data_IF_008102200178
#
_entry.id   IF_008102200178
#
_cell.length_a   1.000
_cell.length_b   1.000
_cell.length_c   1.000
_cell.angle_alpha   90.00
_cell.angle_beta   90.00
_cell.angle_gamma   90.00
#
_symmetry.space_group_name_H-M   'P 1'
#
loop_
_entity.id
_entity.type
_entity.pdbx_description
1 polymer ?
#
# COMPACT_ATOMS: atom_id res chain seq x y z
N UNK A 1 -31.75 10.48 42.63
CA UNK A 1 -31.97 11.69 41.92
C UNK A 1 -31.03 11.26 41.30
N UNK A 2 -30.54 10.52 39.99
CA UNK A 2 -30.94 10.86 38.41
C UNK A 2 -30.22 12.19 38.03
N UNK A 3 -29.47 11.67 37.35
CA UNK A 3 -28.67 12.76 35.89
C UNK A 3 -27.31 12.74 36.11
N UNK A 4 -26.26 12.39 35.30
CA UNK A 4 -26.53 11.97 33.61
C UNK A 4 -25.07 12.09 33.36
N UNK A 5 -24.65 10.74 32.93
CA UNK A 5 -23.32 10.10 32.50
C UNK A 5 -23.12 10.91 30.94
N UNK A 6 -22.09 11.60 31.10
CA UNK A 6 -21.65 12.57 30.22
C UNK A 6 -20.18 11.31 29.61
N UNK A 7 -20.61 10.45 28.86
CA UNK A 7 -19.43 9.63 28.38
C UNK A 7 -18.93 10.37 26.57
N UNK A 8 -17.88 11.12 26.52
CA UNK A 8 -17.34 11.77 25.57
C UNK A 8 -16.36 10.72 25.47
N UNK A 9 -16.58 10.07 24.27
CA UNK A 9 -15.70 9.04 23.21
C UNK A 9 -15.31 9.69 22.07
N UNK A 10 -14.56 10.67 22.62
CA UNK A 10 -13.67 11.02 21.15
C UNK A 10 -12.99 10.57 20.98
N UNK A 11 -13.23 9.31 20.06
CA UNK A 11 -12.51 8.30 19.19
C UNK A 11 -12.29 9.11 18.06
N UNK A 12 -11.37 9.78 18.05
CA UNK A 12 -10.25 10.67 16.38
C UNK A 12 -9.47 9.50 16.25
N UNK A 13 -9.88 8.53 15.62
CA UNK A 13 -9.04 7.51 14.87
C UNK A 13 -8.11 8.26 14.10
N UNK A 14 -7.22 9.54 14.20
CA UNK A 14 -6.20 9.73 13.21
C UNK A 14 -5.59 8.53 12.29
N UNK A 15 -6.19 7.80 11.65
CA UNK A 15 -5.72 7.83 9.96
C UNK A 15 -5.42 8.83 9.73
N UNK A 16 -4.43 9.33 9.53
CA UNK A 16 -4.36 10.57 8.74
C UNK A 16 -3.51 9.82 7.56
N UNK A 17 -4.73 9.79 6.72
CA UNK A 17 -4.24 10.04 5.35
C UNK A 17 -3.06 10.66 4.79
N UNK A 18 -2.06 10.30 5.13
CA UNK A 18 -0.60 11.01 4.81
C UNK A 18 -0.49 9.88 3.35
N UNK A 19 -1.88 10.27 1.74
CA UNK A 19 -1.19 10.15 0.97
C UNK A 19 -1.04 11.26 0.40
N UNK A 20 0.51 11.61 0.32
CA UNK A 20 1.15 13.17 0.18
C UNK A 20 1.18 12.46 -1.42
N UNK A 21 0.55 13.91 -2.08
CA UNK A 21 0.80 14.53 -3.30
C UNK A 21 1.13 13.69 -4.17
N UNK A 22 0.09 12.92 -4.96
CA UNK A 22 0.25 12.06 -5.84
C UNK A 22 -0.36 12.74 -7.47
N UNK A 23 0.79 13.61 -7.66
CA UNK A 23 0.99 14.34 -8.94
C UNK A 23 0.75 13.00 -9.57
N UNK A 24 -0.37 12.95 -10.66
CA UNK A 24 -0.93 11.88 -11.85
C UNK A 24 -0.31 11.78 -12.38
N UNK A 25 1.61 11.53 -12.93
CA UNK A 25 2.27 11.45 -13.51
C UNK A 25 2.15 10.01 -13.98
N UNK A 26 1.55 10.05 -14.97
CA UNK A 26 2.11 8.41 -15.65
C UNK A 26 3.35 8.19 -15.45
N UNK A 27 4.14 8.75 -15.78
CA UNK A 27 5.77 8.23 -15.78
C UNK A 27 5.89 7.50 -13.98
N UNK A 28 5.30 8.43 -12.92
CA UNK A 28 5.50 8.02 -11.90
C UNK A 28 5.17 6.38 -11.53
N UNK A 29 3.66 6.64 -11.75
CA UNK A 29 3.27 5.10 -12.10
C UNK A 29 3.72 3.98 -13.09
N UNK A 30 3.88 4.25 -13.69
CA UNK A 30 5.08 3.83 -14.59
C UNK A 30 6.06 3.54 -14.04
N UNK A 31 7.21 4.21 -13.46
CA UNK A 31 8.34 3.15 -12.44
C UNK A 31 7.87 3.19 -11.33
N UNK A 32 6.88 3.07 -10.59
CA UNK A 32 6.51 2.36 -9.27
C UNK A 32 5.83 0.99 -9.94
N UNK A 33 5.13 0.79 -11.06
CA UNK A 33 4.71 -0.65 -11.28
C UNK A 33 6.14 -1.15 -11.53
N UNK A 34 6.60 -0.30 -12.42
CA UNK A 34 8.35 -1.87 -12.84
C UNK A 34 9.08 -1.93 -11.30
N UNK A 35 9.11 -1.03 -10.57
CA UNK A 35 9.92 -0.93 -9.20
C UNK A 35 9.16 -2.24 -8.58
N UNK A 36 7.64 -2.44 -8.65
CA UNK A 36 7.34 -3.23 -7.49
C UNK A 36 6.93 -4.54 -8.70
N UNK A 37 6.95 -4.90 -9.90
CA UNK A 37 6.96 -6.07 -10.62
C UNK A 37 8.48 -6.64 -10.72
N UNK A 38 10.00 -5.83 -10.56
CA UNK A 38 11.77 -6.23 -10.43
C UNK A 38 11.58 -7.25 -8.65
N UNK A 39 10.64 -6.29 -7.77
CA UNK A 39 10.16 -7.16 -6.47
C UNK A 39 9.59 -8.07 -6.28
N UNK A 40 8.30 -8.19 -7.39
CA UNK A 40 7.88 -9.36 -7.07
C UNK A 40 8.45 -10.55 -7.76
N UNK A 41 9.01 -10.33 -9.24
CA UNK A 41 10.14 -11.20 -9.58
C UNK A 41 11.37 -12.02 -9.04
N UNK A 42 11.96 -10.73 -7.75
CA UNK A 42 13.25 -11.15 -7.39
C UNK A 42 13.00 -11.66 -5.80
N UNK A 43 11.48 -11.67 -5.48
CA UNK A 43 11.39 -12.92 -4.25
C UNK A 43 10.83 -14.14 -5.10
N UNK A 44 9.97 -14.00 -6.32
CA UNK A 44 9.80 -15.39 -6.79
C UNK A 44 10.82 -16.35 -6.79
N UNK A 45 11.94 -15.53 -7.42
CA UNK A 45 12.92 -16.32 -7.72
C UNK A 45 13.86 -16.64 -6.48
N UNK A 46 13.84 -15.71 -5.39
CA UNK A 46 14.66 -16.03 -4.12
C UNK A 46 13.65 -17.28 -2.99
N UNK A 47 12.13 -17.12 -3.11
CA UNK A 47 11.47 -17.39 -1.82
C UNK A 47 11.01 -18.37 -2.91
N UNK A 48 11.02 -18.91 -3.73
CA UNK A 48 10.39 -19.91 -4.80
C UNK A 48 8.82 -19.86 -5.14
N UNK A 49 8.41 -19.32 -4.94
CA UNK A 49 6.57 -18.49 -4.95
C UNK A 49 6.45 -17.45 -4.55
N UNK A 50 5.31 -16.63 -5.72
CA UNK A 50 4.99 -15.38 -5.91
C UNK A 50 4.79 -14.50 -4.05
N UNK A 51 5.14 -13.31 -3.86
CA UNK A 51 4.59 -12.69 -2.56
C UNK A 51 3.21 -13.07 -2.33
N UNK A 52 2.75 -13.26 -1.13
CA UNK A 52 1.08 -12.97 -0.68
C UNK A 52 0.25 -11.98 -0.87
N UNK A 53 1.49 -10.83 -0.50
CA UNK A 53 0.88 -9.33 -0.12
C UNK A 53 2.58 -8.18 -0.15
N UNK A 54 2.29 -7.09 -0.57
CA UNK A 54 3.12 -5.97 -0.75
C UNK A 54 4.12 -5.85 0.52
N UNK A 55 3.94 -6.29 1.81
CA UNK A 55 4.38 -6.06 2.81
C UNK A 55 5.26 -7.68 2.62
N UNK A 56 5.17 -8.52 2.51
CA UNK A 56 6.46 -9.38 2.06
C UNK A 56 7.41 -9.57 1.15
N UNK A 57 7.29 -8.14 0.45
CA UNK A 57 8.56 -7.44 -0.12
C UNK A 57 9.13 -6.53 0.63
N UNK A 58 8.69 -5.90 1.72
CA UNK A 58 9.11 -5.04 2.83
C UNK A 58 10.01 -5.27 4.11
N UNK A 59 11.22 -5.20 4.34
CA UNK A 59 12.27 -4.32 3.78
C UNK A 59 13.23 -5.40 2.69
N UNK A 60 13.20 -6.11 2.15
CA UNK A 60 14.34 -6.70 1.52
C UNK A 60 13.96 -6.52 0.16
N UNK A 61 13.07 -6.32 -0.26
CA UNK A 61 12.44 -6.32 -1.98
C UNK A 61 12.42 -4.49 -2.16
N UNK A 62 11.56 -4.28 -1.51
CA UNK A 62 11.06 -2.85 -1.63
C UNK A 62 11.76 -2.52 -0.37
N UNK A 63 12.23 -1.00 -0.42
CA UNK A 63 12.74 -0.23 1.16
C UNK A 63 10.87 0.36 2.13
N UNK A 64 10.12 0.62 1.02
CA UNK A 64 9.09 0.73 1.64
C UNK A 64 7.92 0.30 1.12
N UNK A 65 6.57 -0.43 1.25
CA UNK A 65 5.21 0.31 0.63
C UNK A 65 5.02 0.68 -0.16
N UNK A 66 4.50 0.99 -1.38
CA UNK A 66 4.17 1.66 -2.40
C UNK A 66 2.69 2.28 -1.94
N UNK A 67 2.82 3.53 -2.24
CA UNK A 67 1.55 4.58 -2.38
C UNK A 67 0.86 4.68 -3.23
N UNK A 68 1.10 4.05 -4.62
CA UNK A 68 0.23 4.13 -5.86
C UNK A 68 0.11 2.74 -6.26
N UNK A 69 0.95 1.59 -5.99
CA UNK A 69 0.92 0.26 -6.79
C UNK A 69 0.41 -0.61 -5.42
N UNK A 70 -0.15 -1.90 -5.79
CA UNK A 70 -0.31 -2.69 -4.31
C UNK A 70 -0.34 -4.14 -5.18
N UNK A 71 -0.51 -4.92 -4.62
CA UNK A 71 -0.61 -6.44 -4.88
C UNK A 71 -1.83 -6.60 -4.73
N UNK A 72 -2.22 -7.59 -5.76
CA UNK A 72 -3.82 -8.31 -5.22
C UNK A 72 -3.45 -9.62 -4.95
N UNK A 73 -4.43 -10.40 -4.61
CA UNK A 73 -4.82 -11.96 -3.62
C UNK A 73 -4.10 -13.10 -4.61
N UNK A 74 -3.09 -12.37 -6.15
CA UNK A 74 -2.73 -13.60 -6.77
C UNK A 74 -1.24 -13.26 -6.99
N UNK A 75 -0.97 -12.38 -6.46
CA UNK A 75 0.59 -11.22 -6.46
C UNK A 75 0.76 -10.48 -7.37
N UNK A 76 -0.35 -10.29 -8.20
CA UNK A 76 -0.23 -9.27 -9.48
C UNK A 76 -0.11 -7.70 -8.69
N UNK A 77 0.66 -7.49 -9.93
CA UNK A 77 1.01 -5.63 -9.50
C UNK A 77 -0.09 -4.96 -9.70
N UNK A 78 -1.17 -4.41 -9.10
CA UNK A 78 -2.26 -3.53 -9.29
C UNK A 78 -2.10 -2.23 -8.83
N UNK A 79 -3.06 -1.32 -9.37
CA UNK A 79 -3.00 -0.01 -8.99
C UNK A 79 -3.56 0.28 -7.61
N UNK A 80 -3.10 1.08 -6.41
CA UNK A 80 -3.35 0.70 -5.29
C UNK A 80 -4.91 1.85 -5.45
N UNK A 81 -5.74 1.70 -4.85
CA UNK A 81 -7.17 2.42 -4.52
C UNK A 81 -7.08 3.92 -4.64
N UNK A 82 -7.50 4.38 -5.34
CA UNK A 82 -7.25 5.96 -5.32
C UNK A 82 -6.01 6.72 -5.75
N UNK A 83 -5.19 5.61 -6.27
CA UNK A 83 -3.78 6.14 -7.14
C UNK A 83 -3.87 6.92 -8.52
N UNK A 84 -4.85 6.81 -8.57
CA UNK A 84 -5.31 7.21 -10.10
C UNK A 84 -4.07 7.20 -11.02
N UNK A 85 -3.25 5.54 -11.04
CA UNK A 85 -2.89 4.66 -11.84
C UNK A 85 -3.49 3.69 -12.74
N UNK A 86 -3.47 3.71 -13.84
CA UNK A 86 -4.03 2.76 -15.13
C UNK A 86 -3.34 1.94 -15.73
#
# INVERSE_FOLDING_TARGET
MRRTGVILVVLLSSCATMKADQTNNAAACHTARQDMERAVEAYDLLEGSPPPDEMALVPNYLVVASPIMDLDAHGNVVAAPGSGCT
#
